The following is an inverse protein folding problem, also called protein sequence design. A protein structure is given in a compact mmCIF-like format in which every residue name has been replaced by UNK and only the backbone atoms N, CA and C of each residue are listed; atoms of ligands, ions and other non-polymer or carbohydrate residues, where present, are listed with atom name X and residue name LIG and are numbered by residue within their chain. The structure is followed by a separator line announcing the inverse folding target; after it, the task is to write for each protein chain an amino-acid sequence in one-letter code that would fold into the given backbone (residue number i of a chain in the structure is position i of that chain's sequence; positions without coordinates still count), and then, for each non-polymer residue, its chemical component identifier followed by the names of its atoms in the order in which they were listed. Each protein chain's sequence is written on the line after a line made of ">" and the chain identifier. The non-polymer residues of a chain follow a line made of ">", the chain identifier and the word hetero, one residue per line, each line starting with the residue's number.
data_IF_391167695242
#
_entry.id   IF_391167695242
#
_cell.length_a   1.000
_cell.length_b   1.000
_cell.length_c   1.000
_cell.angle_alpha   90.00
_cell.angle_beta   90.00
_cell.angle_gamma   90.00
#
_symmetry.space_group_name_H-M   'P 1'
#
loop_
_entity.id
_entity.type
_entity.pdbx_description
1 polymer ?
#
# COMPACT_ATOMS: atom_id res chain seq x y z
N UNK A 1 -21.19 18.10 -7.74
CA UNK A 1 -19.57 18.87 -7.05
C UNK A 1 -18.40 18.13 -6.27
N UNK A 2 -17.19 17.33 -7.47
CA UNK A 2 -16.32 16.84 -7.46
C UNK A 2 -15.11 17.57 -5.85
N UNK A 3 -15.76 17.35 -4.45
CA UNK A 3 -14.87 18.03 -3.43
C UNK A 3 -13.15 18.16 -3.91
N UNK A 4 -12.93 19.15 -4.18
CA UNK A 4 -11.18 19.41 -3.90
C UNK A 4 -10.55 18.65 -3.06
N UNK A 5 -10.13 17.63 -3.55
CA UNK A 5 -9.48 17.01 -2.21
C UNK A 5 -8.37 17.67 -1.97
N UNK A 6 -7.75 18.24 -0.90
CA UNK A 6 -6.60 18.61 -0.04
C UNK A 6 -5.53 18.04 -0.61
N UNK A 7 -4.47 18.58 -0.98
CA UNK A 7 -3.49 17.63 -1.66
C UNK A 7 -2.68 17.20 -0.29
N UNK A 8 -2.40 15.89 -0.14
CA UNK A 8 -2.04 15.42 1.46
C UNK A 8 -0.26 15.93 1.39
N UNK A 9 -0.02 17.34 1.87
CA UNK A 9 1.36 17.98 1.41
C UNK A 9 1.47 17.46 2.99
N UNK A 10 0.82 17.32 4.22
CA UNK A 10 1.34 17.41 5.22
C UNK A 10 1.73 15.86 5.28
N UNK A 11 1.44 14.77 5.02
CA UNK A 11 1.97 13.90 4.73
C UNK A 11 3.43 13.26 4.46
N UNK A 12 3.15 14.27 3.20
CA UNK A 12 4.41 14.23 2.51
C UNK A 12 5.53 14.82 2.97
N UNK A 13 5.48 16.19 3.69
CA UNK A 13 6.16 17.26 5.00
C UNK A 13 6.92 15.65 5.86
N UNK A 14 5.94 15.01 6.47
CA UNK A 14 5.96 14.17 7.68
C UNK A 14 7.12 12.66 7.20
N UNK A 15 6.41 12.34 5.67
CA UNK A 15 7.14 11.09 5.27
C UNK A 15 8.40 11.65 5.22
N UNK A 16 8.67 12.41 4.28
CA UNK A 16 10.10 13.15 3.42
C UNK A 16 10.81 13.46 4.78
N UNK A 17 10.64 14.03 5.93
CA UNK A 17 11.24 14.15 7.33
C UNK A 17 11.74 13.07 7.79
N UNK A 18 10.49 12.14 7.97
CA UNK A 18 10.66 10.95 8.11
C UNK A 18 11.79 10.25 7.67
N UNK A 19 12.28 10.10 6.13
CA UNK A 19 12.88 9.17 5.20
C UNK A 19 14.40 9.64 5.04
N UNK A 20 14.49 11.25 5.40
CA UNK A 20 15.69 11.98 5.64
C UNK A 20 16.36 11.54 7.19
N UNK A 21 15.58 11.96 8.55
CA UNK A 21 15.78 11.41 9.37
C UNK A 21 16.36 9.87 9.37
N UNK A 22 15.74 8.80 8.62
CA UNK A 22 16.18 7.61 8.33
C UNK A 22 17.35 7.24 7.91
N UNK A 23 17.80 8.16 6.93
CA UNK A 23 19.09 7.91 6.08
C UNK A 23 20.29 8.85 6.79
N UNK A 24 19.32 9.93 7.54
CA UNK A 24 20.97 10.19 8.59
C UNK A 24 21.30 9.74 9.85
N UNK A 25 19.88 8.69 10.52
CA UNK A 25 20.52 7.82 11.55
C UNK A 25 21.30 7.30 11.19
N UNK A 26 21.00 6.27 9.83
CA UNK A 26 22.13 5.22 9.64
C UNK A 26 23.53 5.50 9.31
N UNK A 27 23.80 6.68 8.75
CA UNK A 27 25.29 6.87 8.90
C UNK A 27 25.57 7.47 9.91
N UNK A 28 24.81 8.40 11.41
CA UNK A 28 24.96 8.82 12.49
C UNK A 28 25.84 7.54 13.41
N UNK A 29 24.66 6.00 13.25
CA UNK A 29 24.60 5.06 14.15
C UNK A 29 25.77 4.20 13.26
N UNK A 30 26.12 4.09 12.05
CA UNK A 30 26.94 3.40 10.90
C UNK A 30 27.59 2.01 12.17
N UNK A 31 28.62 2.74 12.86
CA UNK A 31 29.55 2.10 13.59
C UNK A 31 29.40 1.02 15.04
N UNK A 32 27.87 1.59 15.08
CA UNK A 32 26.76 0.58 15.90
C UNK A 32 25.87 -0.48 15.48
N UNK A 33 25.77 -0.21 14.10
CA UNK A 33 24.93 -1.29 13.13
C UNK A 33 25.96 -2.18 12.81
N UNK A 34 27.02 -1.42 12.31
CA UNK A 34 28.45 -2.66 11.51
C UNK A 34 28.47 -3.27 12.67
N UNK A 35 28.91 -2.72 13.87
CA UNK A 35 29.03 -4.05 15.23
C UNK A 35 28.13 -4.80 15.30
N UNK A 36 26.81 -4.13 15.10
CA UNK A 36 25.88 -5.29 15.75
C UNK A 36 25.13 -6.25 14.56
N UNK A 37 25.00 -5.82 13.32
CA UNK A 37 24.94 -6.39 12.08
C UNK A 37 25.85 -7.72 11.98
N UNK A 38 27.24 -7.73 11.87
CA UNK A 38 28.42 -8.45 12.04
C UNK A 38 28.48 -9.39 12.67
N UNK A 39 27.76 -9.25 14.16
CA UNK A 39 27.94 -10.82 15.08
C UNK A 39 27.29 -11.64 14.54
N UNK A 40 26.20 -11.62 13.54
CA UNK A 40 25.37 -12.82 13.07
C UNK A 40 24.37 -13.06 14.27
N UNK A 41 23.93 -14.15 14.07
CA UNK A 41 22.90 -15.23 14.72
C UNK A 41 21.42 -14.40 14.88
N UNK A 42 21.17 -14.01 16.12
CA UNK A 42 19.94 -13.09 16.71
C UNK A 42 19.83 -11.29 15.99
N UNK A 43 21.48 -11.11 16.06
CA UNK A 43 21.38 -9.68 15.45
C UNK A 43 21.13 -9.64 13.97
N UNK A 44 21.00 -10.66 13.32
CA UNK A 44 20.66 -10.62 11.59
C UNK A 44 19.15 -10.07 11.76
N UNK A 45 18.48 -9.94 12.50
CA UNK A 45 17.24 -9.72 12.50
C UNK A 45 16.91 -8.27 12.29
N UNK A 46 18.26 -7.16 12.71
CA UNK A 46 18.30 -6.20 12.91
C UNK A 46 18.63 -5.38 11.71
N UNK A 47 18.89 -6.04 10.62
CA UNK A 47 19.46 -5.41 9.15
C UNK A 47 17.95 -5.60 8.35
N UNK A 48 17.01 -6.86 8.87
CA UNK A 48 16.23 -7.10 8.41
C UNK A 48 15.11 -6.07 8.32
N UNK A 49 14.92 -5.59 9.79
CA UNK A 49 14.15 -4.94 10.30
C UNK A 49 14.13 -3.38 9.97
N UNK A 50 15.37 -3.07 9.81
CA UNK A 50 15.70 -1.40 9.02
C UNK A 50 15.33 -1.82 7.55
N UNK A 51 15.52 -2.09 6.68
CA UNK A 51 15.07 -2.55 5.21
C UNK A 51 13.55 -2.33 5.07
N UNK A 52 12.70 -3.03 5.95
CA UNK A 52 11.58 -3.11 5.97
C UNK A 52 11.21 -1.82 6.68
N UNK A 53 11.85 -1.16 7.33
CA UNK A 53 11.14 0.32 8.43
C UNK A 53 11.33 1.16 7.43
N UNK A 54 12.73 1.36 6.35
CA UNK A 54 13.36 2.17 5.07
C UNK A 54 12.02 1.42 3.72
N UNK A 55 11.83 0.89 3.51
CA UNK A 55 10.99 0.46 2.36
C UNK A 55 9.68 0.97 3.15
N UNK A 56 8.84 0.85 4.10
CA UNK A 56 7.55 1.43 4.34
C UNK A 56 7.45 3.10 4.65
N UNK A 57 8.36 3.34 5.04
CA UNK A 57 8.85 4.86 4.97
C UNK A 57 9.08 5.78 3.79
N UNK A 58 9.89 5.41 3.15
CA UNK A 58 10.28 5.80 1.69
C UNK A 58 8.98 5.41 0.81
N UNK A 59 8.83 4.21 0.83
CA UNK A 59 7.44 4.05 0.10
C UNK A 59 6.21 4.62 0.58
N UNK A 60 5.84 4.88 1.44
CA UNK A 60 4.89 5.79 1.87
C UNK A 60 5.02 7.42 1.62
N UNK A 61 6.52 8.11 1.79
CA UNK A 61 7.23 9.03 0.63
C UNK A 61 6.55 9.02 -0.70
N UNK A 62 7.35 8.44 -1.35
CA UNK A 62 7.48 7.61 -2.69
C UNK A 62 5.96 8.22 -3.15
N UNK A 63 5.17 7.47 -2.98
CA UNK A 63 3.79 7.83 -2.93
C UNK A 63 3.09 8.64 -2.72
N UNK A 64 3.05 9.36 -1.50
CA UNK A 64 2.72 11.05 -1.43
C UNK A 64 3.30 12.07 -2.60
N UNK A 65 4.47 11.57 -2.67
CA UNK A 65 5.44 12.75 -3.71
C UNK A 65 4.26 12.54 -4.90
N UNK A 66 4.51 11.58 -5.78
CA UNK A 66 3.58 10.85 -6.77
C UNK A 66 2.08 12.16 -6.57
N UNK A 67 1.42 11.45 -5.87
CA UNK A 67 0.21 12.14 -5.16
C UNK A 67 0.15 13.63 -5.28
N UNK A 68 0.72 14.31 -4.87
CA UNK A 68 1.39 16.13 -4.69
C UNK A 68 2.03 16.53 -6.31
N UNK A 69 2.69 15.47 -7.00
CA UNK A 69 2.76 15.99 -8.38
C UNK A 69 1.80 15.62 -8.91
N UNK A 70 1.06 15.25 -8.74
CA UNK A 70 -0.48 15.27 -9.61
C UNK A 70 -0.51 13.58 -10.29
N UNK A 71 0.68 13.00 -10.03
CA UNK A 71 0.03 11.17 -10.79
C UNK A 71 -0.35 10.39 -9.62
N UNK A 72 -1.63 10.69 -10.07
CA UNK A 72 -2.88 9.68 -9.06
C UNK A 72 -2.60 8.35 -9.23
N UNK A 73 -2.28 7.24 -8.91
CA UNK A 73 -2.81 6.05 -9.22
C UNK A 73 -3.93 5.78 -10.17
N UNK A 74 -3.65 5.04 -11.08
CA UNK A 74 -5.19 4.47 -11.68
C UNK A 74 -5.93 3.68 -10.84
N UNK A 75 -7.15 4.07 -10.59
CA UNK A 75 -8.29 3.59 -9.82
C UNK A 75 -8.75 2.82 -10.93
N UNK A 76 -8.43 1.02 -10.58
CA UNK A 76 -9.07 0.19 -11.14
C UNK A 76 -10.62 0.01 -10.82
N UNK A 77 -11.53 0.32 -11.95
CA UNK A 77 -12.98 0.47 -10.82
C UNK A 77 -12.79 -0.64 -10.15
N UNK A 78 -13.57 -0.62 -9.53
CA UNK A 78 -13.97 -2.27 -8.83
C UNK A 78 -14.61 -3.02 -9.87
N UNK A 79 -14.22 -4.09 -10.17
CA UNK A 79 -14.79 -4.92 -10.63
C UNK A 79 -16.44 -5.24 -10.78
N UNK A 80 -17.05 -4.60 -11.54
CA UNK A 80 -18.36 -4.30 -11.32
C UNK A 80 -18.72 -6.00 -10.83
N UNK A 81 -19.02 -6.12 -9.59
CA UNK A 81 -19.49 -7.68 -9.19
C UNK A 81 -20.95 -7.80 -10.37
N UNK A 82 -20.63 -8.95 -11.57
CA UNK A 82 -21.36 -8.80 -12.52
C UNK A 82 -22.86 -9.21 -12.12
N UNK A 83 -23.74 -8.22 -12.57
CA UNK A 83 -25.43 -7.75 -12.05
C UNK A 83 -25.97 -9.40 -12.16
N UNK A 84 -26.10 -10.00 -11.21
CA UNK A 84 -26.62 -10.75 -11.37
C UNK A 84 -27.97 -11.26 -12.12
N UNK A 85 -27.44 -12.05 -12.92
CA UNK A 85 -28.82 -11.86 -13.98
C UNK A 85 -29.71 -12.54 -13.44
N UNK A 86 -30.84 -11.31 -13.68
CA UNK A 86 -32.28 -11.88 -13.23
C UNK A 86 -32.65 -13.39 -13.27
N UNK A 87 -33.05 -14.34 -12.34
CA UNK A 87 -33.32 -15.67 -12.57
C UNK A 87 -34.79 -16.15 -13.33
N UNK A 88 -34.29 -16.45 -14.56
CA UNK A 88 -35.18 -16.83 -15.64
C UNK A 88 -36.29 -17.85 -15.11
N UNK A 89 -38.05 -17.11 -15.03
CA UNK A 89 -38.50 -17.25 -15.20
C UNK A 89 -39.56 -18.57 -15.96
N UNK A 90 -39.34 -19.63 -15.36
CA UNK A 90 -39.46 -20.93 -16.30
C UNK A 90 -41.16 -21.14 -16.31
N UNK A 91 -41.59 -20.21 -17.53
CA UNK A 91 -42.67 -20.03 -17.82
C UNK A 91 -43.58 -21.43 -19.00
N UNK A 92 -42.69 -22.30 -18.90
CA UNK A 92 -43.24 -23.62 -19.07
C UNK A 92 -44.03 -24.20 -18.81
N UNK A 93 -45.30 -24.46 -19.39
CA UNK A 93 -46.36 -25.71 -18.47
C UNK A 93 -45.21 -27.03 -18.30
N UNK A 94 -45.52 -27.44 -17.52
CA UNK A 94 -44.98 -29.20 -17.10
C UNK A 94 -46.56 -29.94 -17.50
N UNK A 95 -46.23 -30.46 -18.19
CA UNK A 95 -47.08 -31.20 -19.03
C UNK A 95 -47.26 -32.38 -17.67
N UNK A 96 -48.28 -32.23 -16.61
CA UNK A 96 -48.57 -33.64 -16.21
C UNK A 96 -49.03 -34.87 -16.66
N UNK A 97 -48.57 -35.98 -16.95
CA UNK A 97 -48.57 -36.84 -17.39
C UNK A 97 -49.51 -37.65 -16.29
N UNK A 98 -51.01 -37.41 -16.40
CA UNK A 98 -51.77 -38.31 -15.56
C UNK A 98 -51.60 -39.61 -16.16
N UNK A 99 -51.26 -40.65 -15.04
CA UNK A 99 -51.05 -42.35 -15.48
C UNK A 99 -52.66 -42.74 -15.49
#
# INVERSE_FOLDING_TARGET
>A
MQARKKKPVGKLLAYGLGSVGLYTAVYLLQDLMMANFARGGVYTVLPIATVFLFSWVHGTFAGTLWEVLGIDAVKKAPAQTAAQAPARKDTRPRAAVSA
#
